data_IF_698157943765
#
_entry.id   IF_698157943765
#
_cell.length_a   1.000
_cell.length_b   1.000
_cell.length_c   1.000
_cell.angle_alpha   90.00
_cell.angle_beta   90.00
_cell.angle_gamma   90.00
#
_symmetry.space_group_name_H-M   'P 1'
#
loop_
_entity.id
_entity.type
_entity.pdbx_description
1 polymer ?
#
# COMPACT_ATOMS: atom_id res chain seq x y z
N UNK A 1 -2.17 1.09 -22.66
CA UNK A 1 -2.70 1.44 -21.36
C UNK A 1 -3.27 2.29 -20.90
N UNK A 2 -4.62 2.49 -20.67
CA UNK A 2 -5.39 3.06 -20.23
C UNK A 2 -5.52 3.35 -18.97
N UNK A 3 -5.10 4.71 -18.37
CA UNK A 3 -4.95 5.10 -16.68
C UNK A 3 -6.17 5.77 -16.59
N UNK A 4 -6.67 5.10 -15.44
CA UNK A 4 -8.19 6.05 -14.94
C UNK A 4 -7.92 6.37 -13.69
N UNK A 5 -8.37 7.71 -13.16
CA UNK A 5 -8.35 8.31 -11.41
C UNK A 5 -9.31 7.62 -11.32
N UNK A 6 -9.05 7.62 -9.78
CA UNK A 6 -10.41 7.22 -8.48
C UNK A 6 -9.68 8.41 -7.71
N UNK A 7 -10.93 8.70 -7.33
CA UNK A 7 -10.95 9.71 -6.43
C UNK A 7 -11.18 9.33 -4.90
N UNK A 8 -10.45 9.37 -4.27
CA UNK A 8 -10.86 8.93 -2.40
C UNK A 8 -11.41 10.36 -2.38
N UNK A 9 -12.24 9.55 -0.94
CA UNK A 9 -13.14 10.79 0.00
C UNK A 9 -11.73 11.26 0.33
N UNK A 10 -12.50 12.44 0.83
CA UNK A 10 -11.20 13.85 1.47
C UNK A 10 -11.07 12.98 3.25
N UNK A 11 -9.91 12.98 3.16
CA UNK A 11 -9.34 12.58 4.81
C UNK A 11 -9.57 11.26 5.02
N UNK A 12 -9.84 9.96 4.05
CA UNK A 12 -9.69 8.78 4.06
C UNK A 12 -8.43 8.32 3.72
N UNK A 13 -7.16 7.71 4.74
CA UNK A 13 -6.40 7.35 4.45
C UNK A 13 -6.53 5.91 4.97
N UNK A 14 -7.29 5.49 5.17
CA UNK A 14 -7.53 4.10 5.79
C UNK A 14 -8.07 3.03 4.42
N UNK A 15 -8.50 4.00 3.33
CA UNK A 15 -8.93 3.80 1.96
C UNK A 15 -7.82 3.37 1.10
N UNK A 16 -6.75 3.96 1.18
CA UNK A 16 -5.56 4.18 -0.04
C UNK A 16 -4.49 3.00 0.40
N UNK A 17 -4.66 2.28 -0.30
CA UNK A 17 -3.97 0.69 -0.25
C UNK A 17 -2.33 1.45 -0.22
N UNK A 18 -1.64 2.14 -0.18
CA UNK A 18 -0.82 2.89 -0.18
C UNK A 18 -0.45 3.89 0.91
N UNK A 19 -1.10 3.98 1.55
CA UNK A 19 -1.24 4.50 2.90
C UNK A 19 -1.41 3.22 4.02
N UNK A 20 -1.77 2.32 3.90
CA UNK A 20 -1.79 1.00 4.80
C UNK A 20 -0.19 0.66 4.47
N UNK A 21 -0.07 0.34 3.50
CA UNK A 21 1.63 -0.44 3.22
C UNK A 21 2.74 0.70 4.08
N UNK A 22 2.43 1.98 3.77
CA UNK A 22 3.35 2.78 4.11
C UNK A 22 3.52 2.53 5.80
N UNK A 23 2.36 2.45 6.51
CA UNK A 23 1.91 2.63 7.89
C UNK A 23 2.65 1.33 8.70
N UNK A 24 2.01 -0.14 7.82
CA UNK A 24 3.15 -1.14 7.92
C UNK A 24 4.53 -0.90 8.03
N UNK A 25 5.28 -0.82 6.63
CA UNK A 25 6.59 -0.06 6.59
C UNK A 25 7.15 0.97 7.74
N UNK A 26 6.58 1.48 8.43
CA UNK A 26 7.38 2.84 9.54
C UNK A 26 6.72 2.12 10.44
N UNK A 27 6.36 1.03 10.94
CA UNK A 27 5.76 0.18 12.07
C UNK A 27 7.04 -0.83 12.19
N UNK A 28 7.73 -1.28 11.15
CA UNK A 28 8.23 -2.30 11.23
C UNK A 28 10.26 -1.89 10.58
N UNK A 29 10.14 -0.90 9.97
CA UNK A 29 11.19 -0.30 9.84
C UNK A 29 11.64 0.94 10.63
N UNK A 30 10.89 2.10 10.83
CA UNK A 30 11.39 3.08 11.42
C UNK A 30 10.71 3.09 12.48
N UNK A 31 9.85 2.63 13.57
CA UNK A 31 9.57 2.61 14.99
C UNK A 31 10.43 2.45 15.40
N UNK A 32 10.48 3.20 16.82
CA UNK A 32 11.43 2.69 17.84
C UNK A 32 12.75 2.33 17.53
N UNK A 33 13.70 2.75 16.27
CA UNK A 33 14.59 2.19 15.56
C UNK A 33 15.63 3.36 15.63
N UNK A 34 16.55 3.51 15.48
CA UNK A 34 17.36 4.28 15.33
C UNK A 34 18.26 4.06 14.29
N UNK A 35 17.95 4.56 13.02
CA UNK A 35 19.27 4.65 11.50
C UNK A 35 20.37 5.34 12.38
N UNK A 36 21.61 4.54 11.81
CA UNK A 36 22.90 5.55 11.44
C UNK A 36 22.75 7.07 10.75
N UNK A 37 21.08 6.83 10.15
CA UNK A 37 21.82 8.13 8.83
C UNK A 37 19.88 8.14 8.29
N UNK A 38 19.60 9.04 7.77
CA UNK A 38 18.38 8.96 7.09
C UNK A 38 18.73 8.38 5.45
N UNK A 39 20.06 8.48 4.84
CA UNK A 39 20.25 7.25 3.64
C UNK A 39 20.19 6.14 4.39
N UNK A 40 20.71 5.70 5.54
CA UNK A 40 20.66 4.38 5.87
C UNK A 40 18.93 3.71 6.05
N UNK A 41 18.00 4.60 6.50
CA UNK A 41 16.84 3.87 6.81
C UNK A 41 16.44 4.16 5.64
N UNK A 42 16.02 4.69 4.17
CA UNK A 42 15.97 4.79 2.99
C UNK A 42 15.79 3.78 2.43
N UNK A 43 17.19 3.44 2.34
CA UNK A 43 17.69 2.07 2.06
C UNK A 43 17.15 0.52 2.79
N UNK A 44 16.66 0.37 4.07
CA UNK A 44 16.32 -0.48 4.64
C UNK A 44 14.88 -0.18 4.15
N UNK A 45 14.40 0.79 3.80
CA UNK A 45 13.24 1.09 3.50
C UNK A 45 12.34 0.22 2.16
N UNK A 46 13.64 0.74 1.27
CA UNK A 46 13.51 -0.05 0.15
C UNK A 46 13.83 -1.02 0.36
N UNK A 47 14.89 -1.93 0.79
CA UNK A 47 14.78 -3.51 0.53
C UNK A 47 13.52 -3.80 1.33
N UNK A 48 13.24 -3.50 2.42
CA UNK A 48 11.90 -3.96 2.60
C UNK A 48 10.59 -4.06 1.70
N UNK A 49 10.56 -2.73 0.46
CA UNK A 49 9.47 -3.26 -0.33
C UNK A 49 9.95 -4.41 -1.50
N UNK A 50 11.11 -3.94 -1.78
CA UNK A 50 11.96 -4.94 -2.49
C UNK A 50 11.56 -6.19 -2.11
N UNK A 51 11.74 -6.64 -1.05
CA UNK A 51 11.45 -8.56 -0.57
C UNK A 51 10.34 -8.75 -0.78
N UNK A 52 8.95 -7.70 -0.46
CA UNK A 52 7.92 -8.06 -0.60
C UNK A 52 7.07 -9.14 -1.64
N UNK A 53 6.89 -10.20 -1.38
CA UNK A 53 6.40 -10.81 -2.71
C UNK A 53 4.99 -10.27 -2.54
N UNK A 54 4.09 -10.05 -4.38
CA UNK A 54 3.43 -9.59 -4.37
C UNK A 54 2.34 -9.55 -3.89
N UNK A 55 1.69 -10.80 -3.02
CA UNK A 55 0.56 -11.48 -2.51
C UNK A 55 0.74 -10.82 -1.05
N UNK A 56 2.28 -10.63 -0.68
CA UNK A 56 2.54 -10.03 0.56
C UNK A 56 2.20 -8.55 0.58
N UNK A 57 2.42 -7.99 -0.35
CA UNK A 57 1.98 -6.62 -0.45
C UNK A 57 0.93 -6.21 -0.53
N UNK A 58 0.10 -7.01 -1.48
CA UNK A 58 -1.46 -7.53 -1.41
C UNK A 58 -1.97 -7.14 -0.11
N UNK A 59 -1.28 -7.94 0.79
CA UNK A 59 -2.27 -8.24 2.19
C UNK A 59 -1.68 -7.33 3.20
N UNK A 60 -0.63 -6.62 3.14
CA UNK A 60 -0.32 -5.30 3.76
C UNK A 60 -0.71 -4.00 3.65
N UNK A 61 -1.40 -3.91 2.77
CA UNK A 61 -1.99 -3.22 1.63
C UNK A 61 -3.40 -2.68 1.78
N UNK A 62 -4.06 -3.91 2.76
CA UNK A 62 -5.16 -4.15 3.50
C UNK A 62 -5.98 -4.70 1.75
N UNK A 63 -5.19 -5.24 1.02
CA UNK A 63 -6.47 -5.33 -0.42
C UNK A 63 -6.92 -6.81 0.03
N UNK A 64 -6.07 -7.68 0.68
CA UNK A 64 -6.97 -8.87 1.38
C UNK A 64 -8.23 -9.46 1.68
N UNK A 65 -8.01 -7.54 2.34
CA UNK A 65 -9.45 -7.95 3.38
C UNK A 65 -10.86 -7.92 2.88
N UNK A 66 -12.24 -8.49 3.08
CA UNK A 66 -13.68 -8.63 3.09
C UNK A 66 -13.82 -7.51 2.29
N UNK A 67 -13.47 -6.07 3.21
CA UNK A 67 -14.45 -4.75 2.76
C UNK A 67 -13.29 -4.22 2.13
N UNK A 68 -12.61 -4.54 1.10
CA UNK A 68 -11.70 -3.77 0.28
C UNK A 68 -12.66 -3.37 -0.94
N UNK A 69 -12.68 -1.90 -0.78
CA UNK A 69 -14.08 -1.21 -1.63
C UNK A 69 -13.38 -1.29 -3.24
N UNK A 70 -12.41 -1.24 -3.34
CA UNK A 70 -11.71 -1.15 -5.04
C UNK A 70 -12.17 -2.41 -5.53
N UNK A 71 -12.40 -3.55 -4.44
CA UNK A 71 -13.20 -4.98 -5.60
C UNK A 71 -14.33 -4.14 -6.37
N UNK A 72 -15.12 -4.04 -5.19
CA UNK A 72 -16.55 -3.35 -6.46
C UNK A 72 -16.24 -2.32 -7.56
N UNK A 73 -15.31 -1.45 -7.24
CA UNK A 73 -15.06 -0.62 -8.07
C UNK A 73 -14.43 -1.05 -9.53
N UNK A 74 -13.22 -2.41 -9.56
CA UNK A 74 -12.98 -2.67 -10.17
C UNK A 74 -13.89 -3.58 -11.41
N UNK A 75 -14.72 -4.27 -10.25
CA UNK A 75 -16.09 -5.00 -11.09
C UNK A 75 -17.02 -3.98 -11.49
N UNK A 76 -16.95 -2.89 -11.49
CA UNK A 76 -17.69 -1.57 -12.65
C UNK A 76 -16.83 -1.41 -13.58
N UNK A 77 -15.74 -1.02 -13.55
CA UNK A 77 -15.08 -0.57 -14.34
C UNK A 77 -14.68 -1.54 -15.85
N UNK A 78 -14.67 -2.53 -15.63
CA UNK A 78 -14.19 -4.16 -16.35
C UNK A 78 -15.50 -4.74 -16.25
N UNK A 79 -16.29 -4.45 -16.98
CA UNK A 79 -17.26 -5.59 -17.75
C UNK A 79 -16.80 -6.32 -19.03
N UNK A 80 -16.84 -7.52 -18.91
CA UNK A 80 -16.45 -8.56 -20.25
C UNK A 80 -17.21 -8.28 -21.02
N UNK A 81 -16.93 -7.84 -22.41
CA UNK A 81 -17.43 -7.63 -23.49
C UNK A 81 -16.71 -8.93 -23.74
#
# INVERSE_FOLDING_TARGET
MRIRFVWLPRQAPELSPMDQLWRELKRLIAANRQAASIDALAADAAAWVLALTPQQACRKAGMASKHFWLRKLLQNFWRPT
#
